data_IF_003045142336
#
_entry.id   IF_003045142336
#
_cell.length_a   1.000
_cell.length_b   1.000
_cell.length_c   1.000
_cell.angle_alpha   90.00
_cell.angle_beta   90.00
_cell.angle_gamma   90.00
#
_symmetry.space_group_name_H-M   'P 1'
#
loop_
_entity.id
_entity.type
_entity.pdbx_description
1 polymer ?
#
# COMPACT_ATOMS: atom_id res chain seq x y z
N UNK A 1 20.28 -14.68 -5.21
CA UNK A 1 19.60 -14.73 -6.48
C UNK A 1 18.13 -14.91 -6.11
N UNK A 2 17.46 -14.18 -6.44
CA UNK A 2 15.65 -14.09 -6.63
C UNK A 2 14.87 -15.24 -6.75
N UNK A 3 15.33 -16.48 -7.84
CA UNK A 3 15.35 -17.39 -7.79
C UNK A 3 15.60 -18.57 -6.93
N UNK A 4 16.51 -18.26 -5.92
CA UNK A 4 16.55 -19.03 -4.90
C UNK A 4 15.57 -19.40 -3.91
N UNK A 5 15.30 -20.30 -3.78
CA UNK A 5 13.96 -20.71 -2.61
C UNK A 5 14.36 -21.04 -1.20
N UNK A 6 15.56 -20.72 -0.79
CA UNK A 6 16.04 -20.51 0.40
C UNK A 6 15.91 -18.99 1.24
N UNK A 7 16.53 -18.28 -0.11
CA UNK A 7 16.26 -16.83 -0.06
C UNK A 7 14.82 -16.37 -0.76
N UNK A 8 13.69 -16.79 -1.13
CA UNK A 8 12.37 -16.51 -1.17
C UNK A 8 11.58 -16.73 0.03
N UNK A 9 12.12 -18.00 1.07
CA UNK A 9 11.41 -18.26 2.56
C UNK A 9 12.00 -16.96 3.60
N UNK A 10 13.36 -17.19 3.26
CA UNK A 10 13.85 -16.21 4.52
C UNK A 10 13.07 -14.68 3.76
N UNK A 11 12.99 -13.98 2.26
CA UNK A 11 12.00 -13.06 2.32
C UNK A 11 10.89 -12.83 2.88
N UNK A 12 9.79 -13.86 2.58
CA UNK A 12 9.10 -14.14 3.16
C UNK A 12 8.44 -14.48 4.49
N UNK A 13 9.56 -14.42 5.45
CA UNK A 13 9.33 -14.72 6.91
C UNK A 13 10.04 -12.83 7.19
N UNK A 14 10.78 -12.10 6.37
CA UNK A 14 10.80 -10.87 6.73
C UNK A 14 9.65 -9.86 6.66
N UNK A 15 8.92 -10.26 5.18
CA UNK A 15 7.91 -9.15 4.95
C UNK A 15 6.31 -9.86 5.86
N UNK A 16 6.41 -10.83 6.46
CA UNK A 16 4.94 -11.35 7.35
C UNK A 16 5.85 -10.21 8.60
N UNK A 17 7.05 -10.45 8.99
CA UNK A 17 7.30 -9.73 10.45
C UNK A 17 6.41 -7.60 10.45
N UNK A 18 7.20 -7.85 8.81
CA UNK A 18 6.63 -5.67 8.63
C UNK A 18 5.39 -5.63 8.71
N UNK A 19 4.75 -6.86 8.58
CA UNK A 19 3.25 -6.84 7.74
C UNK A 19 2.42 -6.92 9.87
N UNK A 20 3.00 -7.82 9.84
CA UNK A 20 2.06 -8.28 11.50
C UNK A 20 2.90 -6.55 12.66
N UNK A 21 4.00 -5.77 12.25
CA UNK A 21 4.30 -4.65 13.31
C UNK A 21 3.93 -3.82 12.91
N UNK A 22 3.43 -3.17 11.58
CA UNK A 22 3.25 -1.44 11.21
C UNK A 22 1.52 -1.94 10.58
N UNK A 23 0.75 -2.79 11.02
CA UNK A 23 -0.33 -3.01 10.11
C UNK A 23 -1.09 -2.76 8.89
N UNK A 24 0.12 -3.03 7.92
CA UNK A 24 -0.62 -3.42 6.96
C UNK A 24 -0.87 -4.40 6.20
N UNK A 25 -1.88 -4.12 5.59
CA UNK A 25 -2.87 -5.83 4.97
C UNK A 25 -2.29 -6.01 4.59
N UNK A 26 -1.31 -5.75 3.47
CA UNK A 26 -0.58 -7.16 2.73
C UNK A 26 1.53 -6.11 2.57
N UNK A 27 2.04 -6.83 2.43
CA UNK A 27 3.45 -6.46 1.98
C UNK A 27 3.86 -7.60 1.06
N UNK A 28 4.33 -6.62 -0.25
CA UNK A 28 4.78 -7.55 -1.43
C UNK A 28 6.76 -6.99 -1.77
N UNK A 29 7.22 -8.07 -2.36
CA UNK A 29 8.45 -7.27 -3.07
C UNK A 29 8.29 -7.72 -4.09
N UNK A 30 8.40 -6.66 -5.07
CA UNK A 30 8.25 -6.79 -6.49
C UNK A 30 9.82 -6.50 -7.12
N UNK A 31 10.06 -7.38 -8.07
CA UNK A 31 11.65 -7.20 -9.17
C UNK A 31 11.85 -5.98 -9.80
N UNK A 32 12.74 -5.88 -9.94
CA UNK A 32 13.17 -4.45 -10.49
C UNK A 32 11.80 -3.94 -11.80
N UNK A 33 11.40 -5.23 -12.57
CA UNK A 33 10.64 -4.62 -13.48
C UNK A 33 9.58 -4.39 -12.83
N UNK A 34 8.64 -4.55 -11.75
CA UNK A 34 7.45 -4.31 -11.30
C UNK A 34 6.74 -5.65 -11.14
N UNK A 35 7.39 -6.88 -11.30
CA UNK A 35 6.37 -8.20 -10.83
C UNK A 35 6.16 -8.62 -9.83
N UNK A 36 5.62 -8.99 -8.77
CA UNK A 36 5.13 -9.51 -7.69
C UNK A 36 6.18 -10.50 -7.31
N UNK A 37 7.14 -10.60 -6.64
CA UNK A 37 8.10 -12.13 -5.86
C UNK A 37 7.38 -12.80 -5.47
N UNK A 38 7.37 -12.01 -3.87
CA UNK A 38 6.47 -12.77 -2.99
C UNK A 38 5.56 -12.11 -2.36
N UNK A 39 4.79 -11.80 -1.39
CA UNK A 39 3.87 -11.17 -0.60
C UNK A 39 3.16 -12.24 0.15
N UNK A 40 2.68 -11.17 1.69
CA UNK A 40 1.53 -11.79 2.10
C UNK A 40 0.07 -12.03 2.10
N UNK A 41 0.33 -11.90 1.04
CA UNK A 41 -1.42 -11.98 0.37
C UNK A 41 -1.17 -12.72 -0.91
N UNK A 42 -1.33 -14.00 -0.73
CA UNK A 42 -1.67 -15.59 -1.85
C UNK A 42 -1.83 -14.85 -3.11
N UNK A 43 -2.35 -13.67 -3.12
CA UNK A 43 -3.17 -13.68 -4.73
C UNK A 43 -2.74 -12.75 -5.44
N UNK A 44 -1.17 -12.38 -4.63
CA UNK A 44 -0.95 -11.06 -5.59
C UNK A 44 0.83 -11.69 -6.09
N UNK A 45 1.23 -12.62 -6.20
CA UNK A 45 2.52 -13.50 -6.52
C UNK A 45 2.12 -13.69 -8.06
N UNK A 46 3.32 -13.07 -8.70
CA UNK A 46 2.75 -13.17 -10.90
C UNK A 46 2.32 -12.05 -11.44
N UNK A 47 1.87 -11.36 -10.11
CA UNK A 47 1.11 -9.85 -10.78
C UNK A 47 2.05 -9.15 -11.21
N UNK A 48 1.98 -8.58 -12.60
CA UNK A 48 2.63 -7.20 -13.35
C UNK A 48 2.20 -5.74 -12.68
N UNK A 49 2.86 -5.15 -11.83
CA UNK A 49 2.43 -3.89 -11.50
C UNK A 49 3.05 -2.84 -12.34
N UNK A 50 4.18 -2.97 -13.23
CA UNK A 50 5.14 -2.15 -13.92
C UNK A 50 4.22 -0.89 -14.26
N UNK A 51 3.07 -0.75 -14.56
CA UNK A 51 2.32 0.20 -15.37
C UNK A 51 1.74 1.43 -13.88
N UNK A 52 2.17 1.27 -13.11
CA UNK A 52 1.39 1.77 -11.79
C UNK A 52 2.16 2.80 -11.02
N UNK A 53 1.66 3.87 -11.35
CA UNK A 53 2.04 5.48 -11.38
C UNK A 53 3.48 5.34 -10.22
N UNK A 54 3.50 4.89 -8.56
CA UNK A 54 3.21 4.33 -7.36
C UNK A 54 5.01 3.46 -7.69
N UNK A 55 4.37 2.37 -8.57
CA UNK A 55 6.18 1.56 -8.46
C UNK A 55 6.89 2.24 -9.58
N UNK A 56 6.21 2.89 -10.74
CA UNK A 56 7.06 3.88 -11.79
C UNK A 56 7.93 4.94 -10.79
N UNK A 57 7.63 5.52 -10.08
CA UNK A 57 8.33 5.70 -9.31
C UNK A 57 9.36 5.53 -8.18
N UNK A 58 9.32 4.12 -7.79
CA UNK A 58 10.12 3.47 -7.02
C UNK A 58 11.14 3.11 -7.70
N UNK A 59 10.56 2.91 -9.72
CA UNK A 59 11.67 2.35 -10.33
C UNK A 59 12.71 3.43 -10.97
N UNK A 60 11.91 4.83 -10.13
CA UNK A 60 13.14 5.80 -10.76
C UNK A 60 13.75 6.22 -9.47
N UNK A 61 14.01 5.41 -8.85
CA UNK A 61 14.61 5.62 -7.01
C UNK A 61 13.54 6.31 -5.92
N UNK A 62 12.88 7.01 -6.19
CA UNK A 62 11.89 7.30 -5.47
C UNK A 62 10.86 6.91 -4.60
N UNK A 63 10.55 7.35 -3.33
CA UNK A 63 9.44 6.64 -2.66
C UNK A 63 8.01 6.61 -3.72
N UNK A 64 6.91 6.04 -3.79
CA UNK A 64 5.56 6.43 -4.25
C UNK A 64 4.75 5.87 -3.12
N UNK A 65 3.80 6.94 -3.77
CA UNK A 65 2.15 6.41 -3.21
C UNK A 65 1.12 6.48 -4.19
N UNK A 66 0.59 5.71 -4.12
CA UNK A 66 -0.93 5.34 -4.93
C UNK A 66 -1.69 6.50 -5.01
N UNK A 67 -3.06 7.27 -5.74
CA UNK A 67 -3.78 6.83 -5.43
C UNK A 67 -4.92 6.13 -4.56
N UNK A 68 -6.11 6.11 -3.55
CA UNK A 68 -6.48 5.44 -3.59
C UNK A 68 -7.76 4.86 -5.28
N UNK A 69 -7.41 3.26 -4.87
CA UNK A 69 -7.79 2.12 -5.61
C UNK A 69 -8.49 1.24 -5.30
N UNK A 70 -9.05 0.48 -6.17
CA UNK A 70 -9.01 -1.01 -5.74
C UNK A 70 -8.26 -1.79 -6.62
N UNK A 71 -7.82 -2.94 -5.93
CA UNK A 71 -7.17 -3.91 -6.90
C UNK A 71 -8.35 -5.04 -7.49
N UNK A 72 -7.92 -5.48 -8.61
CA UNK A 72 -8.92 -6.64 -9.49
C UNK A 72 -9.14 -7.76 -8.26
N UNK A 73 -10.41 -7.48 -7.97
CA UNK A 73 -11.28 -8.93 -7.18
C UNK A 73 -11.34 -8.58 -5.89
N UNK A 74 -10.91 -7.16 -5.86
CA UNK A 74 -11.52 -6.56 -4.34
C UNK A 74 -11.85 -5.57 -4.10
N UNK A 75 -13.40 -5.26 -3.41
CA UNK A 75 -14.35 -4.13 -3.44
C UNK A 75 -13.43 -3.20 -2.45
N UNK A 76 -12.49 -3.65 -1.34
CA UNK A 76 -11.58 -2.68 -0.66
C UNK A 76 -10.65 -1.60 -1.51
N UNK A 77 -11.31 -0.78 -1.00
CA UNK A 77 -9.70 0.66 -1.11
C UNK A 77 -8.86 0.68 -0.60
N UNK A 78 -7.94 0.81 -1.16
CA UNK A 78 -6.28 0.79 -0.48
C UNK A 78 -5.77 2.34 -1.15
N UNK A 79 -4.42 2.22 -0.14
CA UNK A 79 -3.34 2.69 -0.40
C UNK A 79 -1.93 1.81 -0.75
N UNK A 80 -1.22 2.36 -1.77
CA UNK A 80 -0.24 1.53 -1.56
C UNK A 80 1.23 2.66 -1.14
N UNK A 81 2.12 2.03 -0.91
CA UNK A 81 3.31 2.71 -0.40
C UNK A 81 4.42 1.86 -1.03
N UNK A 82 5.30 2.59 -1.66
CA UNK A 82 6.76 2.22 -2.80
C UNK A 82 7.86 2.41 -2.31
N UNK A 83 8.62 1.63 -2.22
CA UNK A 83 9.83 2.36 -1.88
C UNK A 83 10.72 1.06 -2.78
N UNK A 84 11.67 1.83 -3.40
CA UNK A 84 13.26 1.13 -4.01
C UNK A 84 13.84 0.04 -3.11
N UNK A 85 14.39 -0.88 -3.40
CA UNK A 85 15.75 -1.71 -2.30
C UNK A 85 16.76 -1.74 -2.93
N UNK A 86 17.38 -1.74 -2.71
CA UNK A 86 19.33 -1.31 -2.80
C UNK A 86 20.11 -2.06 -2.28
N UNK A 87 21.05 -3.32 -3.10
CA UNK A 87 22.07 -3.91 -2.85
C UNK A 87 23.45 -3.12 -2.05
N UNK A 88 23.76 -3.74 -1.53
CA UNK A 88 25.51 -3.22 -1.47
C UNK A 88 26.31 -2.11 -1.97
N UNK A 89 26.19 -2.75 -3.55
CA UNK A 89 26.76 -1.82 -4.83
C UNK A 89 25.84 -0.69 -5.07
N UNK A 90 25.17 -0.28 -4.12
CA UNK A 90 23.72 1.22 -4.25
C UNK A 90 22.86 0.74 -5.69
N UNK A 91 22.87 -0.70 -6.29
CA UNK A 91 22.07 -1.39 -7.41
C UNK A 91 21.05 -1.02 -7.04
N UNK A 92 19.58 -0.97 -7.52
CA UNK A 92 18.19 -1.58 -7.43
C UNK A 92 18.18 -2.87 -7.31
N UNK A 93 17.66 -3.64 -6.30
CA UNK A 93 17.67 -5.02 -6.41
C UNK A 93 16.09 -5.55 -6.38
N UNK A 94 15.05 -4.67 -6.13
CA UNK A 94 13.27 -4.49 -6.28
C UNK A 94 13.19 -3.38 -5.62
N UNK A 95 11.82 -3.55 -5.21
CA UNK A 95 10.75 -2.68 -4.65
C UNK A 95 10.01 -3.34 -3.98
N UNK A 96 9.58 -2.64 -2.85
CA UNK A 96 8.95 -3.17 -1.60
C UNK A 96 7.32 -2.63 -1.84
N UNK A 97 6.41 -3.29 -1.62
CA UNK A 97 4.97 -2.37 -1.26
C UNK A 97 4.38 -2.91 -0.44
N UNK A 98 3.62 -2.12 0.38
CA UNK A 98 3.23 -1.80 1.18
C UNK A 98 1.65 -2.04 1.17
N UNK A 99 0.50 -2.33 1.32
CA UNK A 99 -0.76 -2.14 1.73
C UNK A 99 -1.62 -1.85 2.47
N UNK A 100 -2.05 -0.47 2.45
CA UNK A 100 -3.15 -0.08 3.80
C UNK A 100 -4.60 -0.20 3.36
N UNK A 101 -5.56 -0.50 4.34
CA UNK A 101 -6.92 -0.49 4.09
C UNK A 101 -6.91 1.11 4.73
N UNK A 102 -8.26 1.91 3.65
CA UNK A 102 -8.84 3.13 4.29
C UNK A 102 -9.24 2.97 5.34
N UNK A 103 -10.06 1.75 5.79
CA UNK A 103 -11.10 1.79 7.33
C UNK A 103 -9.85 2.02 8.44
N UNK A 104 -8.87 1.67 8.05
CA UNK A 104 -7.55 1.97 9.08
C UNK A 104 -7.76 3.71 9.25
N UNK A 105 -7.35 4.19 8.24
CA UNK A 105 -6.99 5.35 8.34
C UNK A 105 -8.44 5.97 8.76
N UNK A 106 -9.77 5.49 8.71
CA UNK A 106 -10.98 6.34 9.02
C UNK A 106 -11.32 5.91 10.49
N UNK A 107 -11.14 4.81 10.86
CA UNK A 107 -10.97 5.00 12.60
C UNK A 107 -9.85 5.92 12.97
N UNK A 108 -8.46 6.14 12.43
CA UNK A 108 -7.70 7.33 13.33
C UNK A 108 -8.50 9.02 13.01
N UNK A 109 -9.00 8.80 11.99
CA UNK A 109 -9.93 10.40 12.10
C UNK A 109 -11.25 10.19 12.50
N UNK A 110 -12.20 9.23 12.48
CA UNK A 110 -13.20 9.07 13.67
C UNK A 110 -13.00 9.67 15.30
N UNK A 111 -11.27 9.34 15.59
CA UNK A 111 -11.01 9.56 16.62
C UNK A 111 -11.09 11.11 16.95
N UNK A 112 -10.70 11.96 15.57
CA UNK A 112 -10.69 13.17 16.30
C UNK A 112 -11.83 14.23 16.31
N UNK A 113 -13.38 13.08 16.44
CA UNK A 113 -14.75 13.56 16.49
C UNK A 113 -14.99 14.65 17.30
N UNK A 114 -15.84 15.71 17.48
CA UNK A 114 -15.73 16.77 18.01
C UNK A 114 -15.09 17.50 18.90
N UNK A 115 -13.68 16.95 18.54
CA UNK A 115 -12.57 18.37 19.26
C UNK A 115 -12.55 19.54 19.38
N UNK A 116 -13.17 19.88 18.14
CA UNK A 116 -13.29 21.64 18.20
C UNK A 116 -15.14 21.96 18.47
N UNK A 117 -15.69 20.78 19.08
CA UNK A 117 -16.88 21.01 19.38
C UNK A 117 -18.16 20.51 18.99
N UNK A 118 -19.13 20.01 19.49
CA UNK A 118 -20.29 19.44 19.19
C UNK A 118 -20.80 18.94 17.96
N UNK A 119 -20.54 18.12 16.94
CA UNK A 119 -20.86 17.75 15.71
C UNK A 119 -19.41 18.26 14.74
N UNK A 120 -18.45 18.66 15.35
CA UNK A 120 -17.07 18.36 14.49
C UNK A 120 -16.79 17.42 13.78
N UNK A 121 -16.48 17.30 12.78
CA UNK A 121 -15.55 16.08 12.45
C UNK A 121 -14.59 16.24 10.99
N UNK A 122 -13.80 15.47 10.98
CA UNK A 122 -12.65 15.48 10.47
C UNK A 122 -12.92 14.61 8.96
N UNK A 123 -11.98 14.88 7.96
CA UNK A 123 -11.81 14.50 6.36
C UNK A 123 -10.59 14.37 6.19
N UNK A 124 -10.26 13.54 5.35
CA UNK A 124 -9.23 13.57 4.76
C UNK A 124 -9.02 13.33 3.66
N UNK A 125 -8.45 14.40 2.72
CA UNK A 125 -9.09 13.98 1.09
C UNK A 125 -7.51 14.15 0.45
N UNK A 126 -7.27 13.75 -1.31
CA UNK A 126 -6.07 13.93 -1.83
C UNK A 126 -6.05 15.13 -2.56
N UNK A 127 -5.06 15.14 -3.34
CA UNK A 127 -4.58 16.41 -3.78
C UNK A 127 -5.77 16.79 -4.86
N UNK A 128 -6.42 16.22 -5.11
CA UNK A 128 -7.82 16.21 -6.20
C UNK A 128 -8.98 16.23 -5.59
N UNK A 129 -8.78 16.45 -4.52
CA UNK A 129 -10.06 16.41 -3.40
C UNK A 129 -10.79 15.00 -3.15
N UNK A 130 -10.77 14.14 -3.34
CA UNK A 130 -11.28 12.81 -3.45
C UNK A 130 -11.25 12.56 -2.12
N UNK A 131 -12.36 11.96 -1.32
CA UNK A 131 -12.40 11.71 -0.26
C UNK A 131 -11.90 10.84 0.14
N UNK A 132 -10.70 10.56 1.04
CA UNK A 132 -10.09 9.35 1.85
C UNK A 132 -10.93 8.73 2.87
N UNK A 133 -11.07 9.94 3.57
CA UNK A 133 -11.74 9.59 4.76
C UNK A 133 -12.89 10.44 5.65
N UNK A 134 -13.96 10.15 5.26
CA UNK A 134 -15.20 10.73 6.45
C UNK A 134 -16.11 10.12 7.15
N UNK A 135 -15.42 9.75 8.10
CA UNK A 135 -16.15 8.77 9.21
C UNK A 135 -17.87 8.96 9.40
N UNK A 136 -18.07 9.87 9.72
CA UNK A 136 -19.36 10.49 9.75
C UNK A 136 -20.76 10.62 8.43
N UNK A 137 -20.16 9.85 7.48
CA UNK A 137 -20.67 10.69 6.41
C UNK A 137 -19.99 9.32 5.29
N UNK A 138 -19.96 8.23 5.54
CA UNK A 138 -19.24 7.22 4.94
C UNK A 138 -20.18 7.32 3.68
N UNK A 139 -21.24 7.51 3.50
CA UNK A 139 -21.94 7.76 2.20
C UNK A 139 -21.40 8.26 1.09
N UNK A 140 -20.34 9.26 1.14
CA UNK A 140 -19.91 10.21 0.40
C UNK A 140 -18.52 9.67 0.27
N UNK A 141 -17.80 8.51 0.26
CA UNK A 141 -16.58 8.10 0.47
C UNK A 141 -16.76 7.56 -0.95
N UNK A 142 -15.63 8.04 -2.18
CA UNK A 142 -15.33 7.37 -3.48
C UNK A 142 -15.65 5.49 -3.41
N UNK A 143 -16.67 4.87 -4.08
CA UNK A 143 -17.08 3.90 -4.66
C UNK A 143 -16.63 3.71 -6.23
N UNK A 144 -15.65 3.02 -6.58
CA UNK A 144 -15.58 2.72 -7.99
C UNK A 144 -17.03 1.86 -7.87
N UNK A 145 -17.12 2.61 -9.65
CA UNK A 145 -18.53 1.67 -10.24
C UNK A 145 -18.05 0.59 -10.82
#
# INVERSE_FOLDING_TARGET
>A
NQDDPEARERGQSVINAVQSTFNYDSMSLLNVAGQTLISTNPTLPGQDRSQRPEVISAQRGALGMSDATTDPNDDQVYLHFTAPVYGSNNQMIGIVDGRVRLDEIHRLVALDANRSGTGSYSVIVDAHGIRLSVPNFPHLLFHPS
#
